data_IF_200843369614
#
_entry.id   IF_200843369614
#
_cell.length_a   1.000
_cell.length_b   1.000
_cell.length_c   1.000
_cell.angle_alpha   90.00
_cell.angle_beta   90.00
_cell.angle_gamma   90.00
#
_symmetry.space_group_name_H-M   'P 1'
#
loop_
_entity.id
_entity.type
_entity.pdbx_description
1 polymer ?
#
# COMPACT_ATOMS: atom_id res chain seq x y z
N UNK A 1 -32.60 6.40 53.44
CA UNK A 1 -31.14 6.19 53.23
C UNK A 1 -31.01 5.06 52.36
N UNK A 2 -30.72 3.88 52.28
CA UNK A 2 -30.64 2.58 51.69
C UNK A 2 -31.26 2.68 50.40
N UNK A 3 -32.66 2.74 50.62
CA UNK A 3 -33.32 2.64 49.25
C UNK A 3 -33.14 3.59 48.30
N UNK A 4 -32.51 4.73 48.51
CA UNK A 4 -32.01 5.83 47.49
C UNK A 4 -31.10 5.53 47.03
N UNK A 5 -29.89 4.48 47.61
CA UNK A 5 -28.34 3.71 47.64
C UNK A 5 -29.03 2.83 46.25
N UNK A 6 -29.69 1.71 47.05
CA UNK A 6 -30.37 0.65 46.08
C UNK A 6 -30.58 1.44 44.73
N UNK A 7 -31.28 2.13 44.59
CA UNK A 7 -32.17 3.03 43.21
C UNK A 7 -30.81 3.75 42.51
N UNK A 8 -30.16 4.18 42.90
CA UNK A 8 -28.99 4.87 42.34
C UNK A 8 -27.91 3.40 41.77
N UNK A 9 -27.58 2.23 42.32
CA UNK A 9 -26.68 1.23 41.95
C UNK A 9 -27.63 1.04 41.07
N UNK A 10 -28.47 0.54 40.79
CA UNK A 10 -29.68 0.31 40.10
C UNK A 10 -29.49 0.94 38.89
N UNK A 11 -29.88 1.78 38.60
CA UNK A 11 -30.08 2.80 37.39
C UNK A 11 -28.55 2.91 36.63
N UNK A 12 -27.65 3.52 37.56
CA UNK A 12 -26.36 3.51 37.37
C UNK A 12 -25.83 1.92 36.62
N UNK A 13 -26.25 0.89 37.06
CA UNK A 13 -25.83 -0.34 36.25
C UNK A 13 -26.98 -0.85 35.09
N UNK A 14 -27.60 -0.24 34.89
CA UNK A 14 -28.63 -0.72 33.66
C UNK A 14 -27.94 0.73 32.57
N UNK A 15 -27.57 1.75 32.97
CA UNK A 15 -27.16 2.88 32.07
C UNK A 15 -25.79 2.42 31.16
N UNK A 16 -24.70 1.72 32.55
CA UNK A 16 -23.83 1.15 32.60
C UNK A 16 -23.51 0.35 31.36
N UNK A 17 -24.90 -1.16 31.12
CA UNK A 17 -25.24 -2.14 30.51
C UNK A 17 -25.53 -1.77 28.70
N UNK A 18 -26.12 -0.53 29.18
CA UNK A 18 -26.44 0.02 27.93
C UNK A 18 -25.52 0.63 27.12
N UNK A 19 -25.18 1.24 27.92
CA UNK A 19 -23.47 2.18 26.98
C UNK A 19 -22.57 1.25 26.41
N UNK A 20 -22.33 0.04 27.30
CA UNK A 20 -21.70 -1.02 27.07
C UNK A 20 -21.77 -1.76 25.95
N UNK A 21 -22.99 -2.46 25.60
CA UNK A 21 -23.77 -2.65 24.67
C UNK A 21 -23.20 -2.00 23.12
N UNK A 22 -23.68 -0.23 23.32
CA UNK A 22 -23.93 0.53 22.46
C UNK A 22 -21.99 0.73 21.76
N UNK A 23 -21.10 0.84 22.99
CA UNK A 23 -20.12 1.04 22.58
C UNK A 23 -18.98 -0.16 21.61
N UNK A 24 -19.65 -1.42 21.85
CA UNK A 24 -19.35 -2.86 21.70
C UNK A 24 -19.38 -2.83 20.11
N UNK A 25 -20.62 -2.27 19.75
CA UNK A 25 -21.51 -2.60 18.32
C UNK A 25 -20.60 -1.15 17.48
N UNK A 26 -20.60 -0.02 17.88
CA UNK A 26 -20.27 0.92 17.23
C UNK A 26 -18.57 1.64 17.11
N UNK A 27 -17.60 0.99 18.23
CA UNK A 27 -16.30 1.29 18.87
C UNK A 27 -15.80 -0.08 18.82
N UNK A 28 -15.07 -0.40 17.18
CA UNK A 28 -13.99 -1.08 17.35
C UNK A 28 -12.70 -1.41 18.59
N UNK A 29 -12.65 -0.03 18.89
CA UNK A 29 -11.63 -0.22 19.40
C UNK A 29 -11.81 -0.28 21.23
N UNK A 30 -13.01 0.03 21.47
CA UNK A 30 -13.49 -0.42 22.85
C UNK A 30 -13.48 -2.19 22.30
N UNK A 31 -14.02 -2.63 21.47
CA UNK A 31 -14.30 -4.39 21.33
C UNK A 31 -12.48 -4.58 21.80
N UNK A 32 -11.81 -3.89 20.86
CA UNK A 32 -10.38 -4.18 21.29
C UNK A 32 -10.03 -4.42 21.95
N UNK A 33 -10.07 -3.24 23.09
CA UNK A 33 -9.52 -2.91 24.44
C UNK A 33 -10.04 -3.58 25.64
N UNK A 34 -11.28 -4.01 25.55
CA UNK A 34 -11.85 -5.23 26.45
C UNK A 34 -11.33 -6.46 26.32
N UNK A 35 -11.13 -7.11 24.71
CA UNK A 35 -10.78 -8.62 24.61
C UNK A 35 -9.22 -8.23 25.28
N UNK A 36 -8.38 -7.43 24.96
CA UNK A 36 -6.90 -7.18 25.31
C UNK A 36 -7.00 -7.42 27.28
N UNK A 37 -7.56 -6.77 27.22
CA UNK A 37 -7.14 -6.40 28.72
C UNK A 37 -8.13 -7.76 29.56
N UNK A 38 -9.25 -9.04 29.28
CA UNK A 38 -9.33 -9.85 29.47
C UNK A 38 -8.25 -11.10 29.15
N UNK A 39 -7.86 -10.98 27.96
CA UNK A 39 -6.62 -11.79 27.68
C UNK A 39 -4.84 -11.14 28.78
N UNK A 40 -4.83 -10.31 29.07
CA UNK A 40 -3.85 -9.26 30.16
C UNK A 40 -4.29 -9.51 31.57
N UNK A 41 -5.53 -10.00 31.87
CA UNK A 41 -5.47 -10.23 33.55
C UNK A 41 -6.00 -11.89 33.36
N UNK A 42 -6.56 -12.61 32.57
CA UNK A 42 -6.39 -14.13 32.83
C UNK A 42 -5.48 -14.48 32.00
N UNK A 43 -4.62 -14.22 31.40
CA UNK A 43 -3.83 -15.18 31.17
C UNK A 43 -3.39 -15.85 29.77
N UNK A 44 -5.34 -15.99 29.12
CA UNK A 44 -5.56 -16.58 27.83
C UNK A 44 -5.56 -15.93 26.92
N UNK A 45 -4.71 -16.68 25.64
CA UNK A 45 -4.71 -16.18 24.63
C UNK A 45 -6.49 -16.31 24.03
N UNK A 46 -6.64 -15.17 23.71
CA UNK A 46 -8.23 -14.83 22.97
C UNK A 46 -8.12 -14.68 21.43
N UNK A 47 -8.80 -15.54 20.85
CA UNK A 47 -9.08 -14.90 19.49
C UNK A 47 -8.98 -13.52 18.83
N UNK A 48 -9.58 -12.71 19.74
CA UNK A 48 -9.03 -10.89 19.33
C UNK A 48 -7.71 -11.25 19.36
N UNK A 49 -6.69 -11.41 19.89
CA UNK A 49 -5.37 -11.36 19.91
C UNK A 49 -4.71 -12.00 19.27
N UNK A 50 -5.31 -13.00 18.47
CA UNK A 50 -4.64 -13.66 17.33
C UNK A 50 -4.94 -13.19 16.12
N UNK A 51 -6.33 -12.66 16.19
CA UNK A 51 -6.84 -11.81 14.64
C UNK A 51 -6.09 -10.61 15.03
N UNK A 52 -5.85 -9.96 15.95
CA UNK A 52 -5.09 -8.55 16.22
C UNK A 52 -3.54 -8.57 15.70
N UNK A 53 -2.88 -9.65 15.87
CA UNK A 53 -1.69 -10.19 15.76
C UNK A 53 -1.34 -10.50 14.27
N UNK A 54 -2.57 -11.48 13.73
CA UNK A 54 -2.47 -11.25 12.48
C UNK A 54 -2.83 -10.12 10.81
N UNK A 55 -3.78 -9.49 11.62
CA UNK A 55 -4.06 -7.78 11.13
C UNK A 55 -2.70 -7.29 11.10
N UNK A 56 -2.39 -6.70 12.27
CA UNK A 56 -0.98 -6.43 12.69
C UNK A 56 -0.08 -6.71 11.41
N UNK A 57 0.17 -8.19 11.65
CA UNK A 57 1.53 -8.79 10.56
C UNK A 57 1.16 -8.39 9.14
N UNK A 58 -0.09 -8.51 8.86
CA UNK A 58 -0.47 -8.19 7.53
C UNK A 58 -0.46 -6.86 7.28
N UNK A 59 -0.73 -5.94 8.27
CA UNK A 59 -0.13 -4.48 8.10
C UNK A 59 0.99 -4.46 8.10
N UNK A 60 1.77 -5.09 8.75
CA UNK A 60 3.28 -4.89 8.24
C UNK A 60 3.90 -5.12 6.97
N UNK A 61 3.83 -6.51 6.69
CA UNK A 61 3.60 -6.98 5.49
C UNK A 61 3.57 -6.23 3.87
N UNK A 62 2.40 -5.91 4.36
CA UNK A 62 1.77 -4.36 3.12
C UNK A 62 2.44 -3.46 3.54
N UNK A 63 3.06 -2.90 4.54
CA UNK A 63 3.57 -1.38 4.48
C UNK A 63 5.17 -1.90 4.17
N UNK A 64 6.05 -3.15 4.83
CA UNK A 64 6.97 -2.83 3.79
C UNK A 64 6.99 -3.15 2.03
N UNK A 65 5.86 -4.03 1.33
CA UNK A 65 5.84 -4.32 0.47
C UNK A 65 6.15 -2.89 -0.57
N UNK A 66 4.98 -1.69 -0.20
CA UNK A 66 4.73 -0.43 -0.65
C UNK A 66 6.09 0.36 -0.25
N UNK A 67 6.78 0.27 0.83
CA UNK A 67 7.68 0.76 1.47
C UNK A 67 9.35 0.41 0.04
N UNK A 68 9.17 -1.03 -0.05
CA UNK A 68 10.26 -1.67 -0.84
C UNK A 68 10.12 -1.03 -2.49
N UNK A 69 8.37 -1.36 -2.97
CA UNK A 69 8.34 -0.55 -4.10
C UNK A 69 8.49 1.27 -4.45
N UNK A 70 8.30 2.00 -3.30
CA UNK A 70 8.68 3.46 -3.73
C UNK A 70 10.10 3.69 -3.44
N UNK A 71 10.86 2.89 -2.41
CA UNK A 71 12.37 3.09 -2.55
C UNK A 71 12.82 2.81 -3.98
N UNK A 72 12.19 1.99 -5.08
CA UNK A 72 13.03 1.00 -6.09
C UNK A 72 12.21 2.93 -7.20
N UNK A 73 10.99 2.39 -6.84
CA UNK A 73 10.60 3.89 -7.78
C UNK A 73 11.56 4.94 -7.75
N UNK A 74 11.74 5.60 -6.15
CA UNK A 74 12.40 6.79 -6.11
C UNK A 74 13.66 6.50 -6.89
N UNK A 75 14.25 5.65 -6.71
CA UNK A 75 15.95 5.77 -7.13
C UNK A 75 16.05 5.64 -8.99
N UNK A 76 15.03 4.89 -9.66
CA UNK A 76 14.78 4.99 -11.50
C UNK A 76 14.36 5.97 -11.86
N UNK A 77 13.18 7.26 -11.20
CA UNK A 77 13.11 8.27 -11.07
C UNK A 77 14.03 9.58 -11.16
N UNK A 78 14.84 9.05 -10.34
CA UNK A 78 16.06 10.41 -10.31
C UNK A 78 17.01 9.77 -11.33
N UNK A 79 17.09 8.27 -11.73
CA UNK A 79 18.40 8.59 -12.63
C UNK A 79 17.70 9.16 -13.94
N UNK A 80 16.57 8.80 -14.45
CA UNK A 80 15.67 8.94 -15.40
C UNK A 80 16.16 10.63 -15.57
N UNK A 81 15.43 11.32 -14.24
CA UNK A 81 15.49 12.82 -14.27
C UNK A 81 16.62 13.48 -14.28
N UNK A 82 17.97 12.77 -13.68
CA UNK A 82 18.82 13.43 -13.96
C UNK A 82 19.29 13.32 -15.43
N UNK A 83 19.26 11.92 -16.25
CA UNK A 83 19.46 11.76 -17.72
C UNK A 83 18.76 12.60 -18.70
N UNK A 84 17.56 12.98 -18.50
CA UNK A 84 16.97 14.04 -18.83
C UNK A 84 17.29 15.90 -18.99
N UNK A 85 17.38 15.63 -17.77
CA UNK A 85 18.33 17.00 -17.95
C UNK A 85 19.50 17.22 -17.73
N UNK A 86 20.63 16.43 -18.05
CA UNK A 86 21.72 16.03 -18.98
C UNK A 86 21.44 15.82 -20.60
N UNK A 87 20.57 15.40 -20.98
CA UNK A 87 20.07 15.64 -22.24
C UNK A 87 19.78 17.17 -22.95
N UNK A 88 19.26 18.23 -22.40
CA UNK A 88 19.21 19.45 -23.27
C UNK A 88 20.15 19.96 -23.85
N UNK A 89 21.41 20.01 -23.10
CA UNK A 89 22.33 20.68 -23.93
C UNK A 89 23.00 20.30 -25.50
N UNK A 90 22.10 18.66 -25.30
CA UNK A 90 22.85 18.00 -26.40
C UNK A 90 21.51 17.67 -27.44
N UNK A 91 20.46 18.30 -27.02
CA UNK A 91 19.25 18.83 -28.49
C UNK A 91 19.53 19.74 -29.31
N UNK A 92 19.88 20.71 -29.02
CA UNK A 92 20.66 22.11 -29.34
C UNK A 92 21.27 21.78 -30.74
N UNK A 93 21.97 20.43 -30.73
CA UNK A 93 22.91 20.33 -32.09
C UNK A 93 22.18 19.06 -32.91
N UNK A 94 21.75 19.50 -34.23
CA UNK A 94 20.97 19.17 -35.33
C UNK A 94 21.68 17.21 -35.43
N UNK A 95 20.48 16.11 -35.66
CA UNK A 95 21.12 14.60 -35.75
C UNK A 95 21.91 14.31 -34.89
N UNK A 96 22.59 15.15 -33.92
CA UNK A 96 23.26 14.24 -32.66
C UNK A 96 21.78 14.01 -31.41
N UNK A 97 21.07 14.95 -31.64
CA UNK A 97 19.79 15.35 -30.71
C UNK A 97 18.91 14.39 -30.77
N UNK A 98 18.67 13.92 -32.12
CA UNK A 98 17.77 12.85 -32.62
C UNK A 98 18.08 11.46 -32.60
N UNK A 99 19.70 11.12 -32.14
CA UNK A 99 20.25 10.12 -31.98
C UNK A 99 20.21 9.77 -30.38
N UNK A 100 20.34 10.43 -29.82
CA UNK A 100 19.55 10.54 -28.27
C UNK A 100 18.98 10.79 -27.74
N UNK A 101 17.97 11.30 -28.40
CA UNK A 101 16.34 11.05 -28.19
C UNK A 101 15.72 9.66 -27.97
N UNK A 102 16.32 9.17 -29.64
CA UNK A 102 15.31 7.78 -29.23
C UNK A 102 16.78 7.02 -28.37
N UNK A 103 17.43 6.87 -28.17
CA UNK A 103 18.64 6.07 -26.99
C UNK A 103 17.95 6.35 -25.76
N UNK A 104 17.53 7.87 -25.19
CA UNK A 104 16.60 8.15 -24.29
C UNK A 104 15.69 7.20 -23.98
N UNK A 105 14.97 7.95 -25.01
CA UNK A 105 13.19 6.84 -24.97
C UNK A 105 13.50 5.80 -24.90
N UNK A 106 14.37 5.05 -25.68
CA UNK A 106 14.08 3.81 -25.18
C UNK A 106 15.05 2.98 -24.35
N UNK A 107 15.48 4.30 -23.35
CA UNK A 107 16.14 3.72 -22.11
C UNK A 107 15.02 4.10 -20.68
N UNK A 108 13.99 5.38 -21.02
CA UNK A 108 13.03 5.26 -20.36
C UNK A 108 11.90 4.77 -20.04
N UNK A 109 11.63 4.22 -21.30
CA UNK A 109 10.72 2.76 -21.63
C UNK A 109 11.15 1.39 -20.90
N UNK A 110 12.43 1.02 -20.91
CA UNK A 110 13.10 0.60 -20.14
C UNK A 110 12.89 0.31 -18.85
N UNK A 111 13.31 1.22 -18.12
CA UNK A 111 12.86 1.69 -16.90
C UNK A 111 11.52 2.14 -16.35
N UNK A 112 10.80 2.69 -17.57
CA UNK A 112 9.32 1.96 -17.00
C UNK A 112 8.91 0.61 -16.59
N UNK A 113 9.28 -0.05 -17.38
CA UNK A 113 8.66 -1.62 -17.89
C UNK A 113 9.55 -2.22 -16.50
N UNK A 114 9.87 -1.98 -16.20
CA UNK A 114 10.58 -2.65 -14.95
C UNK A 114 10.19 -1.74 -14.10
N UNK A 115 9.35 -0.57 -14.00
CA UNK A 115 8.64 -0.13 -12.56
C UNK A 115 6.79 -1.01 -12.62
N UNK A 116 6.64 -1.54 -14.03
CA UNK A 116 5.32 -1.88 -13.76
C UNK A 116 5.42 -3.08 -13.57
N UNK A 117 6.65 -4.13 -13.79
CA UNK A 117 6.68 -5.72 -13.36
C UNK A 117 6.82 -5.13 -11.65
N UNK A 118 7.58 -4.01 -11.36
CA UNK A 118 7.79 -4.27 -9.48
C UNK A 118 6.62 -3.67 -8.85
N UNK A 119 5.32 -3.04 -9.89
CA UNK A 119 4.00 -2.65 -9.35
C UNK A 119 3.39 -4.54 -9.68
N UNK A 120 3.46 -4.96 -10.44
CA UNK A 120 3.34 -6.49 -10.37
C UNK A 120 3.22 -7.18 -9.01
N UNK A 121 4.33 -7.26 -8.72
CA UNK A 121 5.23 -7.74 -7.59
C UNK A 121 4.26 -6.82 -6.22
N UNK A 122 4.46 -6.17 -6.61
CA UNK A 122 3.69 -5.67 -5.34
C UNK A 122 1.74 -5.87 -4.99
N UNK A 123 1.54 -6.09 -6.21
CA UNK A 123 0.16 -6.39 -6.20
C UNK A 123 0.11 -8.06 -5.40
N UNK A 124 0.77 -8.88 -6.41
CA UNK A 124 1.46 -10.17 -5.45
C UNK A 124 1.34 -10.64 -3.91
N UNK A 125 1.98 -9.79 -3.55
CA UNK A 125 2.47 -9.38 -2.18
C UNK A 125 1.33 -8.40 -1.34
N UNK A 126 0.31 -7.99 -1.94
CA UNK A 126 -0.64 -7.54 -1.31
C UNK A 126 -2.19 -8.75 -1.25
N UNK A 127 -1.71 -9.56 -2.07
CA UNK A 127 -2.79 -10.25 -2.31
C UNK A 127 -3.55 -10.01 -3.41
N UNK A 128 -3.67 -9.56 -4.34
CA UNK A 128 -4.52 -8.58 -5.47
C UNK A 128 -3.92 -9.37 -6.63
N UNK A 129 -3.88 -10.86 -6.59
CA UNK A 129 -3.29 -11.24 -8.06
C UNK A 129 -4.33 -10.80 -9.31
N UNK A 130 -5.48 -10.66 -9.26
CA UNK A 130 -6.65 -11.15 -10.43
C UNK A 130 -6.51 -9.30 -11.23
N UNK A 131 -5.75 -8.48 -11.13
CA UNK A 131 -5.46 -7.30 -11.31
C UNK A 131 -4.98 -6.58 -12.38
N UNK A 132 -3.63 -7.31 -12.44
CA UNK A 132 -2.68 -7.05 -13.95
C UNK A 132 -2.90 -8.70 -14.67
N UNK A 133 -3.34 -8.18 -15.97
CA UNK A 133 -3.56 -9.33 -17.04
C UNK A 133 -2.00 -9.05 -17.82
N UNK A 134 -1.55 -9.88 -17.92
CA UNK A 134 -0.08 -10.48 -18.23
C UNK A 134 0.17 -10.51 -19.40
N UNK A 135 -0.85 -9.90 -20.57
CA UNK A 135 -0.60 -9.49 -21.88
C UNK A 135 -1.20 -8.04 -22.10
N UNK A 136 -1.43 -7.42 -20.96
CA UNK A 136 -1.22 -5.64 -20.85
C UNK A 136 0.09 -5.07 -20.91
N UNK A 137 0.71 -5.94 -19.78
CA UNK A 137 1.91 -5.99 -19.08
C UNK A 137 3.31 -6.06 -20.68
N UNK A 138 2.83 -7.17 -21.27
CA UNK A 138 3.67 -7.43 -22.81
C UNK A 138 3.65 -6.58 -23.92
N UNK A 139 2.24 -5.88 -23.68
CA UNK A 139 1.95 -4.66 -24.78
C UNK A 139 2.41 -3.42 -24.94
N UNK A 140 3.04 -3.19 -22.87
CA UNK A 140 3.19 -1.94 -23.27
C UNK A 140 4.76 -2.16 -23.23
N UNK A 141 5.02 -3.01 -22.87
CA UNK A 141 7.27 -2.74 -22.77
C UNK A 141 7.52 -3.81 -24.04
N UNK A 142 6.62 -3.76 -25.21
CA UNK A 142 7.36 -4.28 -25.69
C UNK A 142 6.33 -3.42 -27.39
N UNK A 143 6.17 -2.56 -27.39
CA UNK A 143 5.64 -1.77 -28.44
C UNK A 143 5.83 -1.76 -30.01
N UNK A 144 5.10 -2.20 -30.69
CA UNK A 144 5.54 -2.46 -32.03
C UNK A 144 5.78 -0.60 -32.44
N UNK A 145 6.73 -0.73 -33.21
CA UNK A 145 7.38 0.91 -33.46
C UNK A 145 6.95 1.19 -34.64
N UNK A 146 7.19 1.88 -35.35
CA UNK A 146 6.83 2.53 -36.99
C UNK A 146 7.81 2.32 -37.52
N UNK A 147 8.30 2.07 -38.80
CA UNK A 147 9.33 2.39 -39.58
C UNK A 147 9.82 3.39 -39.46
N UNK A 148 11.01 3.61 -39.37
CA UNK A 148 11.40 5.31 -39.22
C UNK A 148 12.60 5.45 -40.64
N UNK A 149 11.86 4.42 -41.61
CA UNK A 149 13.12 4.71 -42.61
C UNK A 149 12.31 5.36 -43.95
N UNK A 150 10.92 5.87 -43.59
CA UNK A 150 10.12 6.57 -44.73
C UNK A 150 9.56 7.99 -44.79
N UNK A 151 11.26 8.88 -44.81
CA UNK A 151 10.95 10.00 -44.79
C UNK A 151 12.25 10.59 -45.22
#
# INVERSE_FOLDING_TARGET
MITWIKRLIITVSFLALIATNILTLTNAAFNGAVSGLIGAALGVQTVADTLSRKNKAAAVKRKVAVRRFGARLVSRTKRVAATSIAAIPAESIPFLGVSLLIAGTGYELYEACQSIKDLDQMYLDMGMEDETPDDVLRSVCNPTLPDVGAI
#
